data_IF_522545783515
#
_entry.id   IF_522545783515
#
_cell.length_a   1.000
_cell.length_b   1.000
_cell.length_c   1.000
_cell.angle_alpha   90.00
_cell.angle_beta   90.00
_cell.angle_gamma   90.00
#
_symmetry.space_group_name_H-M   'P 1'
#
loop_
_entity.id
_entity.type
_entity.pdbx_description
1 polymer ?
#
# COMPACT_ATOMS: atom_id res chain seq x y z
N UNK A 1 -0.03 18.55 2.69
CA UNK A 1 -0.66 17.16 2.37
C UNK A 1 -1.63 16.46 1.90
N UNK A 2 -1.57 16.20 1.05
CA UNK A 2 -3.67 15.27 0.46
C UNK A 2 -3.06 13.66 0.45
N UNK A 3 -3.84 13.20 0.86
CA UNK A 3 -3.69 11.79 1.11
C UNK A 3 -4.96 11.00 -0.34
N UNK A 4 -4.21 11.11 -1.42
CA UNK A 4 -4.96 10.55 -2.92
C UNK A 4 -4.76 8.82 -3.08
N UNK A 5 -3.50 8.27 -2.61
CA UNK A 5 -3.14 7.08 -3.06
C UNK A 5 -2.64 6.19 -1.79
N UNK A 6 -3.08 4.59 -1.92
CA UNK A 6 -2.92 3.72 -0.81
C UNK A 6 -1.18 4.03 -0.37
N UNK A 7 -0.50 5.03 -1.53
CA UNK A 7 1.50 4.97 -1.81
C UNK A 7 1.75 6.66 -0.82
N UNK A 8 0.28 6.90 -0.74
CA UNK A 8 0.65 8.54 -0.30
C UNK A 8 0.42 8.35 1.82
N UNK A 9 -0.63 7.00 2.47
CA UNK A 9 -0.59 6.94 3.47
C UNK A 9 0.61 5.85 3.94
N UNK A 10 1.28 5.38 3.50
CA UNK A 10 2.40 4.78 3.44
C UNK A 10 3.41 5.59 3.72
N UNK A 11 3.97 6.81 2.87
CA UNK A 11 4.52 7.99 3.42
C UNK A 11 4.35 8.48 4.72
N UNK A 12 3.03 8.69 5.00
CA UNK A 12 2.73 9.09 5.99
C UNK A 12 3.41 8.59 7.04
N UNK A 13 2.84 7.06 7.51
CA UNK A 13 3.32 6.16 8.52
C UNK A 13 4.76 6.47 8.47
N UNK A 14 5.50 6.15 7.43
CA UNK A 14 6.79 6.08 7.69
C UNK A 14 7.40 7.39 7.76
N UNK A 15 7.16 8.58 7.96
CA UNK A 15 7.70 9.82 8.15
C UNK A 15 7.66 10.08 9.96
N UNK A 16 6.10 9.30 9.89
CA UNK A 16 5.68 9.21 11.63
C UNK A 16 6.76 8.85 12.48
N UNK A 17 6.82 7.70 11.83
CA UNK A 17 7.03 6.74 12.58
C UNK A 17 8.95 6.49 12.73
N UNK A 18 9.26 7.49 11.73
CA UNK A 18 10.60 7.00 11.20
C UNK A 18 11.06 8.47 12.07
N UNK A 19 10.39 9.52 12.49
CA UNK A 19 10.47 10.84 13.71
C UNK A 19 10.59 10.17 14.87
N UNK A 20 9.60 9.24 15.15
CA UNK A 20 9.34 8.87 16.51
C UNK A 20 10.58 7.82 17.13
N UNK A 21 11.48 7.34 16.23
CA UNK A 21 12.69 6.40 16.52
C UNK A 21 13.92 7.29 16.31
N UNK A 22 14.14 8.68 15.58
CA UNK A 22 14.78 9.22 15.68
C UNK A 22 15.09 10.08 17.17
N UNK A 23 13.82 10.27 17.57
CA UNK A 23 13.57 11.54 18.62
C UNK A 23 13.69 10.24 19.73
N UNK A 24 13.94 8.89 19.57
CA UNK A 24 14.06 8.05 20.89
C UNK A 24 12.65 8.03 21.78
N UNK A 25 11.73 8.30 21.11
CA UNK A 25 10.13 7.94 21.59
C UNK A 25 8.92 7.52 20.94
N UNK A 26 9.79 6.36 20.51
CA UNK A 26 8.90 4.71 20.02
C UNK A 26 8.45 4.33 21.16
N UNK A 27 9.30 4.09 22.20
CA UNK A 27 8.41 3.22 23.49
C UNK A 27 7.53 4.25 24.09
N UNK A 28 7.29 5.45 24.24
CA UNK A 28 6.40 6.21 24.35
C UNK A 28 4.98 6.35 23.52
N UNK A 29 5.22 6.39 22.51
CA UNK A 29 4.06 6.38 21.32
C UNK A 29 3.87 4.81 20.67
N UNK A 30 4.42 3.71 20.99
CA UNK A 30 4.49 2.16 20.83
C UNK A 30 2.97 1.75 20.90
N UNK A 31 2.02 2.42 21.41
CA UNK A 31 0.33 2.15 20.73
C UNK A 31 0.03 2.64 19.53
N UNK A 32 0.48 4.45 19.38
CA UNK A 32 0.18 4.82 17.86
C UNK A 32 0.92 4.48 17.35
N UNK A 33 2.66 3.72 17.36
CA UNK A 33 3.24 3.24 16.06
C UNK A 33 2.24 1.75 15.95
N UNK A 34 1.80 1.29 16.53
CA UNK A 34 1.36 0.17 16.68
C UNK A 34 0.09 0.67 15.31
N UNK A 35 -0.69 1.11 15.66
CA UNK A 35 -1.72 1.31 15.49
C UNK A 35 -1.70 1.93 13.49
N UNK A 36 -0.37 2.99 13.82
CA UNK A 36 0.11 3.49 11.95
C UNK A 36 0.58 2.22 11.33
N UNK A 37 1.36 0.88 12.07
CA UNK A 37 1.89 0.06 11.06
C UNK A 37 0.62 -0.60 10.63
N UNK A 38 -0.72 -1.09 11.40
CA UNK A 38 -1.85 -2.10 10.64
C UNK A 38 -2.36 -0.76 9.75
N UNK A 39 -2.38 0.30 9.90
CA UNK A 39 -2.77 0.93 8.82
C UNK A 39 -2.45 1.14 7.81
N UNK A 40 -0.48 1.41 7.76
CA UNK A 40 0.44 0.77 6.71
C UNK A 40 0.19 -0.68 6.05
N UNK A 41 0.03 -2.11 6.88
CA UNK A 41 -0.54 -2.76 6.56
C UNK A 41 -1.10 -2.92 5.41
N UNK A 42 -2.69 -2.27 5.71
CA UNK A 42 -3.77 -2.00 5.01
C UNK A 42 -3.30 -1.47 3.44
N UNK A 43 -2.71 -0.32 3.69
CA UNK A 43 -2.53 0.38 2.66
C UNK A 43 -1.52 -0.51 1.56
N UNK A 44 -0.21 -1.10 2.09
CA UNK A 44 0.10 -2.27 1.24
C UNK A 44 -0.76 -3.27 0.59
N UNK A 45 -1.69 -3.89 1.30
CA UNK A 45 -2.74 -4.94 0.90
C UNK A 45 -3.10 -4.42 -0.15
N UNK A 46 -3.75 -3.08 -0.26
CA UNK A 46 -4.19 -2.62 -1.26
C UNK A 46 -3.98 -2.47 -2.33
N UNK A 47 -2.81 -1.64 -2.95
CA UNK A 47 -1.48 -1.82 -3.69
C UNK A 47 -1.10 -3.26 -4.29
N UNK A 48 -1.10 -4.33 -3.52
CA UNK A 48 -0.74 -5.14 -3.82
C UNK A 48 -2.00 -5.90 -4.56
N UNK A 49 -3.55 -5.13 -4.28
CA UNK A 49 -4.47 -5.82 -5.09
C UNK A 49 -4.57 -5.73 -6.50
N UNK A 50 -4.70 -3.91 -6.53
CA UNK A 50 -5.05 -2.93 -7.40
C UNK A 50 -3.68 -3.96 -8.46
N UNK A 51 -2.30 -4.24 -7.84
CA UNK A 51 -1.43 -4.77 -9.20
C UNK A 51 -1.82 -6.48 -9.54
N UNK A 52 -2.48 -7.42 -8.48
CA UNK A 52 -3.40 -8.50 -9.35
C UNK A 52 -3.93 -8.19 -9.91
N UNK A 53 -5.39 -6.83 -9.88
CA UNK A 53 -6.61 -6.83 -10.77
C UNK A 53 -6.24 -6.36 -12.31
N UNK A 54 -4.71 -5.07 -12.32
CA UNK A 54 -3.92 -5.08 -13.70
C UNK A 54 -3.22 -6.17 -14.63
N UNK A 55 -2.97 -7.34 -13.33
CA UNK A 55 -2.53 -8.80 -14.17
C UNK A 55 -4.00 -9.47 -14.82
N UNK A 56 -4.63 -9.04 -14.05
CA UNK A 56 -5.96 -10.43 -14.32
C UNK A 56 -6.37 -9.65 -15.71
N UNK A 57 -6.51 -8.17 -15.51
CA UNK A 57 -7.07 -7.26 -16.99
C UNK A 57 -5.90 -8.30 -18.02
N UNK A 58 -4.84 -7.69 -18.38
CA UNK A 58 -3.90 -7.95 -18.95
C UNK A 58 -4.53 -9.48 -19.68
N UNK A 59 -4.19 -10.18 -18.84
CA UNK A 59 -4.21 -11.82 -18.97
C UNK A 59 -5.88 -11.84 -20.10
N UNK A 60 -6.84 -11.19 -19.36
CA UNK A 60 -8.03 -11.14 -20.28
C UNK A 60 -8.36 -10.61 -21.69
N UNK A 61 -7.27 -9.38 -21.47
CA UNK A 61 -6.97 -8.86 -23.20
C UNK A 61 -5.88 -9.84 -23.97
N UNK A 62 -5.17 -10.71 -23.24
CA UNK A 62 -4.35 -11.51 -23.93
C UNK A 62 -4.97 -13.09 -24.54
N UNK A 63 -6.06 -13.25 -23.68
CA UNK A 63 -7.32 -14.34 -23.86
C UNK A 63 -8.04 -13.79 -24.94
N UNK A 64 -8.62 -12.87 -25.10
CA UNK A 64 -9.56 -12.29 -25.90
C UNK A 64 -8.54 -11.77 -27.62
N UNK A 65 -7.66 -11.44 -27.25
CA UNK A 65 -7.05 -11.38 -28.50
C UNK A 65 -6.29 -12.73 -29.54
N UNK A 66 -6.60 -13.60 -28.68
CA UNK A 66 -6.29 -15.25 -29.08
C UNK A 66 -7.38 -15.45 -29.28
N UNK A 67 -8.80 -15.42 -29.46
CA UNK A 67 -9.77 -16.10 -29.76
C UNK A 67 -10.64 -15.41 -30.87
N UNK A 68 -9.90 -14.86 -31.81
CA UNK A 68 -9.98 -14.46 -33.00
C UNK A 68 -9.17 -14.98 -34.20
N UNK A 69 -9.02 -16.52 -34.00
CA UNK A 69 -8.60 -17.36 -35.27
C UNK A 69 -9.10 -18.60 -34.79
N UNK A 70 -10.43 -18.53 -35.90
CA UNK A 70 -10.98 -19.80 -36.49
C UNK A 70 -12.57 -20.18 -36.07
#
# INVERSE_FOLDING_TARGET
MTLREPKDVRRVCQRVTSKAFREGLELEYSGRIAQLMGIWLKAFELEKLEGIERRLVALEEEQGKGGQIG
#
